data_IF_805170738965
#
_entry.id   IF_805170738965
#
_cell.length_a   1.000
_cell.length_b   1.000
_cell.length_c   1.000
_cell.angle_alpha   90.00
_cell.angle_beta   90.00
_cell.angle_gamma   90.00
#
_symmetry.space_group_name_H-M   'P 1'
#
loop_
_entity.id
_entity.type
_entity.pdbx_description
1 polymer ?
#
# COMPACT_ATOMS: atom_id res chain seq x y z
N UNK A 1 2.97 -31.46 9.44
CA UNK A 1 2.91 -29.73 9.22
C UNK A 1 1.73 -30.34 9.08
N UNK A 2 0.77 -29.75 10.34
CA UNK A 2 -0.98 -29.13 11.09
C UNK A 2 -1.20 -28.61 9.47
N UNK A 3 -2.97 -29.38 9.42
CA UNK A 3 -3.25 -29.19 7.83
C UNK A 3 -3.45 -27.67 8.14
N UNK A 4 -4.25 -26.58 8.94
CA UNK A 4 -4.69 -25.65 9.51
C UNK A 4 -3.21 -24.71 8.56
N UNK A 5 -2.12 -24.84 8.76
CA UNK A 5 -1.03 -24.35 8.49
C UNK A 5 -0.89 -24.42 7.15
N UNK A 6 -1.51 -25.06 6.47
CA UNK A 6 -1.36 -24.78 4.64
C UNK A 6 -2.66 -23.60 4.64
N UNK A 7 -3.31 -23.59 4.90
CA UNK A 7 -4.32 -22.04 4.78
C UNK A 7 -3.81 -20.90 4.94
N UNK A 8 -2.51 -20.58 5.67
CA UNK A 8 -1.22 -19.34 5.26
C UNK A 8 -1.07 -18.95 4.02
N UNK A 9 -1.36 -19.41 3.06
CA UNK A 9 -0.64 -19.54 1.89
C UNK A 9 -2.09 -18.56 1.31
N UNK A 10 -3.15 -19.04 1.65
CA UNK A 10 -4.53 -18.65 1.11
C UNK A 10 -4.59 -17.35 1.93
N UNK A 11 -4.59 -17.18 2.95
CA UNK A 11 -4.45 -15.87 3.77
C UNK A 11 -3.52 -15.00 3.52
N UNK A 12 -2.52 -15.33 3.46
CA UNK A 12 -1.52 -14.31 2.99
C UNK A 12 -1.79 -14.01 1.15
N UNK A 13 -1.93 -14.98 0.64
CA UNK A 13 -2.39 -14.47 -0.88
C UNK A 13 -3.58 -13.42 -1.51
N UNK A 14 -4.78 -13.79 -0.33
CA UNK A 14 -5.50 -13.08 -0.24
C UNK A 14 -5.76 -11.39 0.18
N UNK A 15 -4.39 -11.34 1.37
CA UNK A 15 -4.09 -10.59 1.80
C UNK A 15 -3.26 -9.28 0.73
N UNK A 16 -2.23 -9.68 0.09
CA UNK A 16 -1.91 -9.55 -0.31
C UNK A 16 -2.28 -9.05 -1.99
N UNK A 17 -3.27 -9.53 -2.23
CA UNK A 17 -3.95 -9.58 -3.56
C UNK A 17 -4.82 -8.46 -3.33
N UNK A 18 -5.25 -8.01 -1.99
CA UNK A 18 -6.41 -6.92 -1.87
C UNK A 18 -5.37 -5.94 -1.55
N UNK A 19 -4.71 -5.98 -0.93
CA UNK A 19 -3.40 -4.34 -0.53
C UNK A 19 -2.90 -4.20 -2.09
N UNK A 20 -2.49 -5.18 -3.24
CA UNK A 20 -2.56 -4.64 -4.61
C UNK A 20 -3.46 -3.40 -4.72
N UNK A 21 -4.71 -4.00 -5.01
CA UNK A 21 -5.43 -3.26 -5.39
C UNK A 21 -6.35 -2.27 -4.73
N UNK A 22 -6.29 -2.10 -3.49
CA UNK A 22 -6.90 -1.09 -2.72
C UNK A 22 -6.24 0.31 -2.27
N UNK A 23 -4.36 -0.18 -2.38
CA UNK A 23 -3.51 0.70 -2.07
C UNK A 23 -2.32 0.95 -2.59
N UNK A 24 -1.97 0.03 -3.59
CA UNK A 24 -0.75 -0.05 -4.48
C UNK A 24 -1.24 0.03 -6.09
N UNK A 25 -0.91 -0.55 -6.75
CA UNK A 25 -0.60 -0.12 -8.28
C UNK A 25 -1.07 -1.66 -8.86
N UNK A 26 -1.73 -2.76 -8.34
CA UNK A 26 -2.45 -3.93 -8.42
C UNK A 26 -1.14 -5.40 -8.95
N UNK A 27 0.04 -4.65 -8.69
CA UNK A 27 1.11 -5.30 -8.76
C UNK A 27 1.69 -5.77 -7.31
N UNK A 28 1.79 -7.07 -7.47
CA UNK A 28 1.96 -8.48 -6.67
C UNK A 28 2.79 -9.35 -6.95
N UNK A 29 3.95 -9.86 -6.68
CA UNK A 29 4.93 -11.27 -6.46
C UNK A 29 4.41 -11.82 -5.07
N UNK A 30 4.29 -13.48 -5.48
CA UNK A 30 4.31 -14.40 -4.63
C UNK A 30 4.89 -15.62 -5.10
N UNK A 31 6.16 -16.06 -4.40
CA UNK A 31 6.89 -16.97 -4.50
C UNK A 31 7.04 -18.04 -2.95
N UNK A 32 6.11 -19.09 -3.11
CA UNK A 32 6.13 -20.08 -2.55
C UNK A 32 7.80 -21.00 -2.58
N UNK A 33 8.18 -21.12 -1.51
CA UNK A 33 9.31 -22.36 -1.29
C UNK A 33 8.58 -23.31 -0.50
N UNK A 34 7.65 -24.14 -0.73
CA UNK A 34 7.27 -24.93 -0.04
C UNK A 34 8.08 -26.48 0.52
N UNK A 35 7.15 -26.67 1.46
CA UNK A 35 6.42 -26.91 2.74
C UNK A 35 6.60 -25.37 3.46
N UNK A 36 7.90 -24.79 3.63
CA UNK A 36 8.17 -24.31 5.32
C UNK A 36 8.48 -22.37 5.14
N UNK A 37 8.17 -22.18 3.53
CA UNK A 37 8.19 -20.72 3.74
C UNK A 37 7.70 -19.99 2.37
N UNK A 38 7.07 -18.75 2.07
CA UNK A 38 6.57 -18.01 1.52
C UNK A 38 6.93 -16.66 1.38
N UNK A 39 7.28 -15.89 0.16
CA UNK A 39 7.85 -14.63 0.06
C UNK A 39 6.93 -14.14 -0.73
N UNK A 40 6.48 -12.98 -0.42
CA UNK A 40 5.17 -12.01 -1.21
C UNK A 40 6.00 -10.60 -1.13
N UNK A 41 6.01 -9.77 -2.57
CA UNK A 41 5.98 -8.42 -2.43
C UNK A 41 4.59 -7.49 -3.13
N UNK A 42 4.36 -6.92 -2.48
CA UNK A 42 3.45 -5.75 -2.81
C UNK A 42 3.90 -4.24 -2.55
N UNK A 43 3.70 -3.74 -3.68
CA UNK A 43 4.63 -2.09 -3.67
C UNK A 43 5.29 -2.01 -2.77
N UNK A 44 6.18 -0.94 -1.69
CA UNK A 44 7.48 -1.40 -0.79
C UNK A 44 6.69 -2.19 0.25
N UNK A 45 6.10 -2.98 0.12
CA UNK A 45 6.27 -4.03 1.62
C UNK A 45 6.53 -5.64 1.22
N UNK A 46 7.63 -5.90 1.65
CA UNK A 46 7.51 -7.30 1.62
C UNK A 46 7.43 -8.71 2.74
N UNK A 47 6.08 -9.38 2.52
CA UNK A 47 6.07 -9.92 3.51
C UNK A 47 6.72 -11.68 3.58
N UNK A 48 7.36 -11.96 4.55
CA UNK A 48 7.96 -12.83 4.63
C UNK A 48 7.12 -14.25 5.71
N UNK A 49 6.54 -15.31 4.61
CA UNK A 49 6.01 -16.54 5.75
C UNK A 49 7.28 -17.89 5.70
N UNK A 50 7.52 -18.13 7.17
CA UNK A 50 7.99 -19.24 7.44
C UNK A 50 6.94 -19.56 8.62
N UNK A 51 6.77 -21.49 8.25
CA UNK A 51 5.91 -22.60 8.74
C UNK A 51 6.90 -24.17 9.12
N UNK A 52 6.34 -23.94 10.58
CA UNK A 52 6.77 -24.75 11.35
C UNK A 52 5.96 -25.94 11.50
N UNK A 53 6.55 -26.97 12.59
CA UNK A 53 4.92 -28.10 11.98
C UNK A 53 4.25 -27.55 13.27
N UNK A 54 4.01 -26.70 14.27
CA UNK A 54 2.79 -25.96 14.70
C UNK A 54 3.06 -24.82 15.12
N UNK A 55 3.60 -24.13 13.97
CA UNK A 55 3.81 -22.50 14.13
C UNK A 55 3.82 -21.80 12.67
N UNK A 56 3.11 -20.76 12.53
CA UNK A 56 3.67 -19.98 11.74
C UNK A 56 3.78 -18.42 11.76
N UNK A 57 5.14 -18.04 11.26
CA UNK A 57 5.41 -16.79 11.55
C UNK A 57 5.10 -15.86 10.10
N UNK A 58 4.66 -14.61 10.28
CA UNK A 58 4.31 -13.56 9.59
C UNK A 58 4.99 -12.64 9.46
N UNK A 59 6.31 -11.73 8.45
CA UNK A 59 6.87 -10.60 8.94
C UNK A 59 6.42 -9.99 7.48
N UNK A 60 6.11 -8.87 7.68
CA UNK A 60 5.28 -7.61 7.63
C UNK A 60 6.52 -6.60 7.74
N UNK A 61 7.12 -6.48 5.95
CA UNK A 61 8.46 -5.37 6.36
C UNK A 61 8.53 -4.11 5.15
N UNK A 62 9.00 -3.03 5.62
CA UNK A 62 9.73 -2.23 4.29
C UNK A 62 10.78 -1.43 5.29
N UNK A 63 11.85 -1.64 4.42
CA UNK A 63 13.12 -1.18 5.13
C UNK A 63 13.23 -1.68 6.43
N UNK A 64 13.87 -1.24 7.07
CA UNK A 64 14.08 -1.00 8.75
C UNK A 64 12.42 -1.37 9.42
N UNK A 65 11.62 -1.18 9.40
CA UNK A 65 10.47 -1.54 9.73
C UNK A 65 9.74 -2.92 9.50
N UNK A 66 9.35 -3.48 10.49
CA UNK A 66 8.79 -4.76 10.70
C UNK A 66 7.76 -4.86 11.67
N UNK A 67 7.01 -5.47 11.09
CA UNK A 67 5.62 -6.30 11.95
C UNK A 67 5.58 -7.53 11.63
N UNK A 68 5.94 -8.26 13.17
CA UNK A 68 5.57 -9.68 12.90
C UNK A 68 4.15 -10.15 13.73
N UNK A 69 3.36 -11.15 12.87
CA UNK A 69 2.28 -11.56 13.55
C UNK A 69 2.76 -13.45 13.59
N UNK A 70 2.17 -14.03 13.95
CA UNK A 70 2.26 -15.50 15.10
C UNK A 70 0.66 -16.13 14.99
N UNK A 71 1.19 -17.31 14.35
CA UNK A 71 -0.23 -17.96 14.54
C UNK A 71 0.97 -19.61 15.18
N UNK A 72 0.16 -20.24 16.11
CA UNK A 72 0.08 -21.08 16.84
C UNK A 72 -0.81 -21.80 17.45
N UNK A 73 -0.35 -23.68 17.00
CA UNK A 73 -0.99 -24.55 17.33
C UNK A 73 -0.66 -25.17 18.80
N UNK A 74 -1.54 -25.27 20.07
CA UNK A 74 -1.30 -25.77 21.08
C UNK A 74 -1.57 -26.68 21.20
N UNK A 75 -0.93 -27.48 22.23
CA UNK A 75 -0.66 -29.34 22.65
C UNK A 75 -2.53 -29.48 22.89
N UNK A 76 -3.70 -28.44 23.17
CA UNK A 76 -5.19 -28.84 23.67
C UNK A 76 -5.85 -28.71 22.26
N UNK A 77 -4.93 -28.62 20.84
CA UNK A 77 -6.08 -28.37 19.55
C UNK A 77 -6.31 -26.62 19.44
N UNK A 78 -5.66 -25.78 20.29
CA UNK A 78 -5.90 -24.66 20.81
C UNK A 78 -5.01 -23.77 19.70
N UNK A 79 -5.82 -22.90 19.10
CA UNK A 79 -4.87 -21.46 18.16
C UNK A 79 -4.80 -20.19 18.65
N UNK A 80 -3.44 -19.89 19.34
CA UNK A 80 -2.90 -18.84 19.52
C UNK A 80 -2.90 -17.63 18.14
N UNK A 81 -3.40 -16.74 18.03
CA UNK A 81 -3.43 -15.41 17.21
C UNK A 81 -3.36 -14.23 17.61
N UNK A 82 -2.31 -13.91 17.83
CA UNK A 82 -2.18 -12.02 18.19
C UNK A 82 -2.87 -11.80 19.52
N UNK A 83 -2.94 -12.62 20.18
CA UNK A 83 -3.19 -12.77 21.80
C UNK A 83 -5.01 -13.29 21.77
N UNK A 84 -5.47 -13.68 20.84
CA UNK A 84 -6.57 -14.42 20.99
C UNK A 84 -6.44 -16.33 20.64
N UNK A 85 -7.40 -16.64 21.94
CA UNK A 85 -7.06 -17.93 21.34
C UNK A 85 -8.56 -18.78 20.97
N UNK A 86 -8.31 -19.63 19.91
CA UNK A 86 -9.67 -20.33 19.41
C UNK A 86 -9.36 -21.51 19.08
N UNK A 87 -10.80 -22.13 18.69
CA UNK A 87 -10.68 -23.91 18.96
C UNK A 87 -10.21 -23.86 17.20
N UNK A 88 -9.16 -25.01 17.18
CA UNK A 88 -8.22 -25.49 15.82
C UNK A 88 -10.34 -25.93 14.69
N UNK A 89 -10.62 -25.81 15.25
CA UNK A 89 -12.10 -26.64 14.34
C UNK A 89 -13.12 -25.62 13.82
N UNK A 90 -12.65 -24.38 14.77
CA UNK A 90 -13.14 -23.30 14.19
C UNK A 90 -12.38 -21.92 13.28
N UNK A 91 -11.40 -22.14 12.93
CA UNK A 91 -10.11 -21.94 12.38
C UNK A 91 -10.39 -20.87 11.26
N UNK A 92 -11.01 -21.75 10.27
CA UNK A 92 -11.86 -21.52 8.99
C UNK A 92 -12.58 -20.13 8.98
N UNK A 93 -13.48 -20.35 10.17
CA UNK A 93 -14.23 -19.10 10.60
C UNK A 93 -14.04 -17.61 10.88
N UNK A 94 -12.36 -17.78 11.62
CA UNK A 94 -11.75 -16.63 11.88
C UNK A 94 -10.92 -16.35 10.86
N UNK A 95 -10.66 -17.10 9.36
CA UNK A 95 -9.64 -16.38 8.49
C UNK A 95 -10.08 -15.25 7.67
N UNK A 96 -11.27 -14.84 7.85
CA UNK A 96 -11.13 -13.02 7.36
C UNK A 96 -10.65 -11.84 8.28
N UNK A 97 -11.29 -12.28 10.12
CA UNK A 97 -10.33 -11.66 10.62
C UNK A 97 -8.83 -11.57 10.70
N UNK A 98 -8.61 -13.06 10.38
CA UNK A 98 -6.95 -12.75 10.40
C UNK A 98 -6.92 -12.04 8.84
N UNK A 99 -7.24 -12.42 7.84
CA UNK A 99 -6.74 -11.60 6.79
C UNK A 99 -7.08 -9.74 6.84
N UNK A 100 -8.12 -9.51 7.74
CA UNK A 100 -8.15 -8.00 7.78
C UNK A 100 -7.42 -7.80 8.94
N UNK A 101 -6.82 -8.15 9.82
CA UNK A 101 -5.56 -7.57 10.59
C UNK A 101 -4.23 -7.84 9.94
N UNK A 102 -4.09 -8.91 8.99
CA UNK A 102 -2.49 -8.90 8.48
C UNK A 102 -2.72 -7.67 7.42
N UNK A 103 -4.08 -6.99 6.20
CA UNK A 103 -4.18 -6.31 5.96
C UNK A 103 -4.05 -4.67 6.22
N UNK A 104 -4.42 -4.51 7.99
CA UNK A 104 -4.28 -3.58 8.57
C UNK A 104 -2.36 -3.06 8.87
N UNK A 105 -1.81 -4.33 8.81
CA UNK A 105 -0.63 -4.43 9.06
C UNK A 105 0.14 -3.65 7.82
N UNK A 106 0.15 -4.84 7.06
CA UNK A 106 0.53 -3.98 5.55
C UNK A 106 0.51 -2.15 5.51
N UNK A 107 -0.48 -2.33 5.64
CA UNK A 107 -0.90 -0.39 5.37
C UNK A 107 -0.13 0.19 6.25
N UNK A 108 -0.54 -0.16 7.69
CA UNK A 108 0.57 0.88 8.50
C UNK A 108 1.74 0.83 8.41
N UNK A 109 2.44 0.03 7.94
CA UNK A 109 3.87 -0.78 7.86
C UNK A 109 4.05 0.03 6.59
N UNK A 110 3.48 0.28 5.71
CA UNK A 110 3.80 1.27 4.41
C UNK A 110 3.42 2.77 4.34
N UNK A 111 2.60 3.38 5.26
CA UNK A 111 2.28 4.45 5.36
C UNK A 111 3.15 5.01 5.90
N UNK A 112 4.01 4.26 6.92
CA UNK A 112 4.84 4.55 7.98
C UNK A 112 6.65 4.89 7.54
N UNK A 113 7.12 3.96 6.42
CA UNK A 113 8.06 3.56 6.02
C UNK A 113 8.57 5.25 5.23
N UNK A 114 10.05 5.15 5.03
CA UNK A 114 10.59 5.81 4.55
C UNK A 114 10.88 5.54 3.19
N UNK A 115 10.51 4.43 2.71
CA UNK A 115 10.65 3.86 1.35
C UNK A 115 9.06 3.69 0.44
N UNK A 116 8.46 4.57 -0.60
CA UNK A 116 7.62 4.66 -1.24
C UNK A 116 7.39 4.15 -2.48
N UNK A 117 6.90 3.62 -3.08
CA UNK A 117 6.19 3.10 -4.34
C UNK A 117 5.52 3.95 -5.15
N UNK A 118 5.94 4.28 -6.70
CA UNK A 118 5.56 5.24 -7.35
C UNK A 118 5.55 4.14 -8.73
N UNK A 119 4.36 4.27 -8.69
CA UNK A 119 3.54 3.37 -10.44
C UNK A 119 3.35 4.43 -11.66
N UNK A 120 4.30 4.25 -12.51
CA UNK A 120 3.92 5.17 -14.27
C UNK A 120 3.16 4.01 -14.94
N UNK A 121 2.32 4.07 -16.34
CA UNK A 121 1.66 3.34 -17.16
C UNK A 121 3.12 3.41 -18.02
N UNK A 122 3.37 2.34 -18.80
CA UNK A 122 4.24 2.64 -19.93
C UNK A 122 3.78 1.74 -20.89
N UNK A 123 3.59 1.84 -22.49
CA UNK A 123 2.93 1.30 -23.28
C UNK A 123 3.17 -0.62 -23.12
N UNK A 124 3.75 -1.22 -22.57
CA UNK A 124 4.00 -2.40 -21.95
C UNK A 124 3.08 -2.90 -20.59
N UNK A 125 2.62 -1.91 -19.84
CA UNK A 125 2.08 -2.39 -18.36
C UNK A 125 2.60 -1.79 -17.74
N UNK A 126 2.09 -1.80 -16.11
CA UNK A 126 2.51 -1.10 -14.91
C UNK A 126 4.20 -1.17 -14.95
N UNK A 127 4.75 0.16 -14.65
CA UNK A 127 6.20 -0.16 -13.83
C UNK A 127 6.13 0.94 -12.00
N UNK A 128 6.64 -0.18 -11.89
CA UNK A 128 6.95 0.50 -10.43
C UNK A 128 8.34 0.77 -9.89
N UNK A 129 8.65 1.71 -9.36
CA UNK A 129 9.43 2.34 -8.62
C UNK A 129 9.96 1.82 -7.15
N UNK A 130 10.76 2.49 -5.99
CA UNK A 130 10.71 2.28 -4.92
C UNK A 130 11.59 3.87 -4.86
N UNK A 131 11.08 4.45 -4.24
CA UNK A 131 12.05 5.73 -3.61
C UNK A 131 11.92 6.00 -2.37
N UNK A 132 12.93 6.86 -2.13
CA UNK A 132 13.11 7.55 -0.56
C UNK A 132 12.44 8.35 -0.59
N UNK A 133 11.11 8.69 0.16
CA UNK A 133 10.02 9.32 0.67
C UNK A 133 9.17 8.97 1.61
N UNK A 134 8.35 10.10 1.71
CA UNK A 134 7.35 9.71 3.13
C UNK A 134 6.18 10.43 2.29
N UNK A 135 5.30 9.27 2.61
CA UNK A 135 4.19 9.75 2.53
C UNK A 135 3.35 11.07 3.27
N UNK A 136 2.71 12.28 2.59
CA UNK A 136 2.53 13.68 3.43
C UNK A 136 0.66 13.47 3.11
N UNK A 137 0.77 14.08 4.74
CA UNK A 137 -0.84 14.84 4.56
C UNK A 137 -0.82 16.35 3.90
N UNK A 138 -1.53 16.23 2.59
CA UNK A 138 -1.74 17.53 2.42
C UNK A 138 -3.20 18.13 3.07
N UNK A 139 -3.16 19.31 3.55
CA UNK A 139 -3.93 20.34 3.71
C UNK A 139 -5.17 20.58 3.03
N UNK A 140 -6.44 20.94 3.64
CA UNK A 140 -7.56 21.12 2.92
C UNK A 140 -6.96 22.26 1.76
N UNK A 141 -6.74 23.57 2.05
CA UNK A 141 -5.98 24.39 1.36
C UNK A 141 -5.03 23.74 -0.27
N UNK A 142 -4.25 23.48 0.24
CA UNK A 142 -3.41 21.98 -1.10
C UNK A 142 -4.23 21.87 -1.37
N UNK A 143 -4.97 20.49 -1.13
CA UNK A 143 -6.20 20.08 -2.05
C UNK A 143 -6.85 20.52 -2.35
N UNK A 144 -7.50 21.79 -2.34
CA UNK A 144 -8.09 22.65 -2.79
C UNK A 144 -7.29 23.23 -4.37
N UNK A 145 -6.54 23.89 -4.04
CA UNK A 145 -5.33 23.75 -5.15
C UNK A 145 -5.05 22.89 -6.09
N UNK A 146 -4.85 22.34 -5.54
CA UNK A 146 -4.81 20.81 -6.28
C UNK A 146 -5.39 20.34 -7.24
N UNK A 147 -7.14 20.42 -6.80
CA UNK A 147 -8.32 19.87 -7.10
C UNK A 147 -8.40 20.97 -8.29
N UNK A 148 -7.79 22.59 -8.45
CA UNK A 148 -8.33 23.43 -9.50
C UNK A 148 -7.42 22.94 -10.42
N UNK A 149 -6.16 22.76 -10.15
CA UNK A 149 -4.68 22.64 -11.03
C UNK A 149 -5.45 21.60 -12.41
N UNK A 150 -5.20 20.52 -11.31
CA UNK A 150 -5.37 19.03 -11.97
C UNK A 150 -6.73 19.36 -12.71
N UNK A 151 -7.67 20.13 -12.88
CA UNK A 151 -9.28 19.79 -13.40
C UNK A 151 -8.85 20.51 -14.36
N UNK A 152 -8.37 21.89 -14.45
CA UNK A 152 -7.49 22.47 -15.65
C UNK A 152 -6.70 21.75 -16.21
N UNK A 153 -6.12 20.66 -16.19
CA UNK A 153 -4.87 20.14 -16.75
C UNK A 153 -5.73 18.61 -17.92
N UNK A 154 -6.61 18.07 -16.78
CA UNK A 154 -7.23 17.04 -17.49
C UNK A 154 -8.47 17.18 -18.38
N UNK A 155 -8.68 18.37 -18.18
CA UNK A 155 -10.42 18.98 -18.52
C UNK A 155 -11.72 18.12 -17.97
N UNK A 156 -11.45 17.51 -17.14
CA UNK A 156 -12.60 16.70 -16.20
C UNK A 156 -12.43 17.28 -14.53
N UNK A 157 -13.13 16.74 -13.86
CA UNK A 157 -13.66 16.67 -12.60
C UNK A 157 -12.31 16.27 -12.34
N UNK A 158 -11.56 16.59 -10.96
CA UNK A 158 -10.31 16.19 -10.28
C UNK A 158 -11.12 16.25 -9.08
N UNK A 159 -11.63 15.20 -8.47
CA UNK A 159 -12.05 15.60 -6.72
C UNK A 159 -10.74 14.86 -6.15
N UNK A 160 -10.55 15.36 -4.47
CA UNK A 160 -9.71 15.22 -3.71
C UNK A 160 -10.49 14.29 -2.81
N UNK A 161 -11.49 14.02 -2.61
CA UNK A 161 -12.45 12.90 -2.42
C UNK A 161 -12.16 11.60 -2.95
N UNK A 162 -12.01 10.53 -3.11
CA UNK A 162 -12.27 9.28 -3.61
C UNK A 162 -13.15 8.57 -3.16
N UNK A 163 -14.53 9.03 -4.21
CA UNK A 163 -15.43 8.30 -4.66
C UNK A 163 -15.82 7.25 -5.44
N UNK A 164 -16.81 6.43 -5.92
CA UNK A 164 -16.82 5.20 -6.67
C UNK A 164 -16.43 5.81 -8.69
N UNK A 165 -16.65 7.06 -9.17
CA UNK A 165 -16.87 7.48 -9.85
C UNK A 165 -15.90 8.81 -10.26
N UNK A 166 -15.06 9.07 -9.48
CA UNK A 166 -14.11 10.25 -9.68
C UNK A 166 -13.41 9.81 -10.08
N UNK A 167 -11.85 10.60 -10.84
CA UNK A 167 -10.77 10.51 -10.54
C UNK A 167 -10.24 11.35 -9.48
N UNK A 168 -9.59 10.90 -8.56
CA UNK A 168 -9.02 11.60 -7.18
C UNK A 168 -8.17 11.48 -7.10
N UNK A 169 -7.65 12.61 -5.96
CA UNK A 169 -6.10 12.79 -5.58
C UNK A 169 -6.02 11.69 -4.46
N UNK A 170 -5.12 10.73 -4.61
CA UNK A 170 -5.22 9.69 -2.76
C UNK A 170 -4.10 10.09 -2.06
N UNK A 171 -3.22 10.39 -2.61
CA UNK A 171 -1.68 10.41 -1.56
C UNK A 171 -1.02 11.33 -2.30
N UNK A 172 0.12 11.99 -1.52
CA UNK A 172 0.85 12.85 -1.86
C UNK A 172 2.72 11.63 -1.43
N UNK A 173 3.46 11.88 -2.27
CA UNK A 173 4.58 11.24 -1.99
C UNK A 173 5.63 12.34 -1.66
N UNK A 174 6.68 13.09 -0.70
CA UNK A 174 7.24 13.26 -0.89
C UNK A 174 8.97 13.31 -0.15
N UNK A 175 10.04 13.19 -1.41
CA UNK A 175 11.27 12.56 -1.52
C UNK A 175 12.12 13.92 -1.52
N UNK A 176 13.16 14.15 -1.35
CA UNK A 176 14.21 15.00 -1.20
C UNK A 176 14.16 16.20 -2.03
N UNK A 177 14.02 15.86 -3.38
CA UNK A 177 14.15 16.48 -4.20
C UNK A 177 12.92 16.48 -5.11
N UNK A 178 11.41 15.87 -4.84
CA UNK A 178 10.63 15.77 -5.81
C UNK A 178 9.30 15.40 -5.07
N UNK A 179 7.98 16.10 -5.50
CA UNK A 179 6.81 15.77 -4.51
C UNK A 179 5.90 15.00 -5.64
N UNK A 180 5.80 13.78 -5.82
CA UNK A 180 4.59 12.72 -6.37
C UNK A 180 3.08 13.25 -6.13
N UNK A 181 2.18 13.55 -6.27
CA UNK A 181 0.69 13.16 -6.29
C UNK A 181 0.37 11.94 -7.10
N UNK A 182 -0.06 10.93 -6.14
CA UNK A 182 -0.95 9.79 -6.73
C UNK A 182 -2.40 10.25 -6.97
N UNK A 183 -2.64 10.29 -8.39
CA UNK A 183 -4.34 9.90 -9.29
C UNK A 183 -4.75 8.34 -9.16
N UNK A 184 -5.86 8.23 -8.89
CA UNK A 184 -6.59 7.13 -9.28
C UNK A 184 -7.77 7.52 -10.13
N UNK A 185 -8.11 6.90 -10.63
CA UNK A 185 -9.76 6.75 -11.87
C UNK A 185 -10.01 5.84 -11.32
N UNK A 186 -10.80 5.34 -10.47
CA UNK A 186 -11.52 4.97 -9.28
C UNK A 186 -12.70 3.53 -10.30
N UNK A 187 -12.94 4.41 -11.30
CA UNK A 187 -14.01 3.96 -12.55
C UNK A 187 -13.11 2.42 -13.08
N UNK A 188 -11.68 3.12 -13.53
CA UNK A 188 -10.90 2.12 -14.38
C UNK A 188 -9.84 1.31 -13.45
N UNK A 189 -10.16 1.36 -11.97
CA UNK A 189 -9.39 0.96 -11.38
C UNK A 189 -7.41 1.44 -11.96
N UNK A 190 -7.17 2.31 -12.37
CA UNK A 190 -5.83 2.82 -12.28
C UNK A 190 -5.33 3.81 -11.65
N UNK A 191 -4.04 3.82 -11.34
CA UNK A 191 -2.67 4.39 -10.72
C UNK A 191 -2.01 4.72 -11.26
N UNK A 192 -1.76 6.50 -10.99
CA UNK A 192 -0.35 7.03 -11.61
C UNK A 192 -0.15 7.84 -10.48
N UNK A 193 1.14 8.32 -10.54
CA UNK A 193 2.01 9.29 -10.19
C UNK A 193 2.20 10.63 -11.07
N UNK A 194 2.04 11.49 -10.65
CA UNK A 194 2.28 13.04 -11.05
C UNK A 194 3.46 13.42 -10.62
N UNK A 195 4.50 13.83 -10.94
CA UNK A 195 5.43 14.52 -10.59
C UNK A 195 4.88 16.06 -10.21
N UNK A 196 5.34 16.80 -9.78
CA UNK A 196 4.23 18.89 -9.47
C UNK A 196 5.30 19.32 -10.15
N UNK A 197 6.33 19.02 -10.16
CA UNK A 197 7.40 19.94 -11.08
C UNK A 197 7.32 19.48 -12.38
N UNK A 198 6.43 18.51 -12.87
CA UNK A 198 6.08 18.34 -14.30
C UNK A 198 4.95 19.32 -14.54
N UNK A 199 4.03 19.30 -14.16
CA UNK A 199 3.20 20.44 -14.02
C UNK A 199 3.33 21.72 -14.32
N UNK A 200 4.57 22.59 -13.78
CA UNK A 200 5.00 23.75 -14.07
C UNK A 200 5.23 23.82 -15.79
N UNK A 201 5.55 23.19 -16.65
CA UNK A 201 6.07 22.51 -18.26
C UNK A 201 4.79 22.55 -19.02
N UNK A 202 3.57 22.39 -17.97
CA UNK A 202 2.33 21.48 -18.63
C UNK A 202 1.10 23.22 -18.47
N UNK A 203 1.61 23.88 -17.15
CA UNK A 203 0.79 24.89 -17.19
C UNK A 203 1.52 26.35 -16.60
N UNK A 204 2.46 26.79 -17.01
CA UNK A 204 3.17 27.58 -17.36
C UNK A 204 3.08 29.07 -16.18
N UNK A 205 1.11 29.24 -16.39
CA UNK A 205 0.69 30.71 -16.06
C UNK A 205 -0.02 30.05 -14.64
N UNK A 206 0.26 28.95 -14.34
CA UNK A 206 -0.13 28.76 -12.53
C UNK A 206 1.39 28.31 -11.64
N UNK A 207 2.69 28.39 -12.82
CA UNK A 207 4.05 28.05 -11.69
C UNK A 207 3.94 28.40 -10.65
N UNK A 208 4.13 30.06 -10.26
CA UNK A 208 4.36 29.80 -9.03
C UNK A 208 3.27 29.37 -7.80
N UNK A 209 2.13 28.90 -8.24
CA UNK A 209 1.25 28.38 -7.48
C UNK A 209 1.58 26.96 -6.97
N UNK A 210 1.90 26.29 -8.08
CA UNK A 210 2.46 24.99 -8.09
C UNK A 210 4.02 25.26 -6.91
N UNK A 211 4.57 25.79 -7.55
CA UNK A 211 6.07 25.96 -6.53
C UNK A 211 5.69 26.19 -5.05
N UNK A 212 4.65 26.97 -5.07
CA UNK A 212 4.30 26.88 -3.62
C UNK A 212 3.70 25.91 -2.88
N UNK A 213 2.83 25.17 -3.36
CA UNK A 213 2.56 23.77 -2.91
C UNK A 213 3.66 22.85 -2.83
N UNK A 214 4.78 22.85 -3.52
CA UNK A 214 5.81 21.81 -3.60
C UNK A 214 6.59 22.31 -2.22
N UNK A 215 6.46 24.07 -2.01
CA UNK A 215 7.41 24.18 -1.17
C UNK A 215 6.59 23.90 0.51
N UNK A 216 5.47 24.18 0.69
CA UNK A 216 4.61 23.77 1.88
C UNK A 216 4.20 22.12 2.16
N UNK A 217 4.56 21.50 0.98
CA UNK A 217 4.60 20.08 0.87
C UNK A 217 6.24 20.10 1.94
N UNK A 218 7.02 19.87 1.12
CA UNK A 218 8.55 19.77 1.54
C UNK A 218 9.01 20.10 2.81
N UNK A 219 8.25 21.44 3.15
CA UNK A 219 8.49 21.93 4.71
C UNK A 219 8.13 20.88 5.48
N UNK A 220 7.15 19.85 5.67
CA UNK A 220 6.40 19.13 6.18
C UNK A 220 7.65 17.21 6.32
N UNK A 221 8.85 17.79 5.50
CA UNK A 221 9.59 16.87 5.84
C UNK A 221 10.76 16.79 6.77
N UNK A 222 10.74 18.22 7.20
CA UNK A 222 12.16 18.80 7.97
C UNK A 222 11.55 18.45 9.70
#
# INVERSE_FOLDING_TARGET
>A
MYAILAYIDTIVFNVVRKAAYENFCTVYTIKSYSPCKLVASVGNIRIIVNRGNTTASISVKCGNMKKMFYIRINKNNRINYDGNEIDADLFTYHIPSIETKLYEYIVVVSENCNTQEICYKQNKGIKEILVEGKKINISEDIRGSLEQLLTILYKREVSVECNKSSLCIKKAIATRKKVYVQLVDVKKENYWYLELSDLINKMPEHAQEILNIIKQINAQLS
#
